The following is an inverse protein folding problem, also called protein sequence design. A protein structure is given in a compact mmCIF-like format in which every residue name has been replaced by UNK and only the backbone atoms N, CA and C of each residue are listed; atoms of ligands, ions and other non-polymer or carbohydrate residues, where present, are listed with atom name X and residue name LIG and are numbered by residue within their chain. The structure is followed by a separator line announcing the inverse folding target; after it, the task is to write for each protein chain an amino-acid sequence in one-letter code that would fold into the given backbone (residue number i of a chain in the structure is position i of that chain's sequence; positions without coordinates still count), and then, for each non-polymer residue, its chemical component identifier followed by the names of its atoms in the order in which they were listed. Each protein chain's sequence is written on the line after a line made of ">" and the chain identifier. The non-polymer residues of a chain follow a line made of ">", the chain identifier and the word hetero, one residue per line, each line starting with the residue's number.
data_IF_149310151739
#
_entry.id   IF_149310151739
#
_cell.length_a   1.000
_cell.length_b   1.000
_cell.length_c   1.000
_cell.angle_alpha   90.00
_cell.angle_beta   90.00
_cell.angle_gamma   90.00
#
_symmetry.space_group_name_H-M   'P 1'
#
loop_
_entity.id
_entity.type
_entity.pdbx_description
1 polymer ?
#
# COMPACT_ATOMS: atom_id res chain seq x y z
N UNK A 1 -40.75 -17.14 16.06
CA UNK A 1 -40.35 -18.60 15.34
C UNK A 1 -40.35 -17.94 13.60
N UNK A 2 -39.47 -18.18 13.49
CA UNK A 2 -39.55 -18.39 11.62
C UNK A 2 -37.66 -18.16 11.44
N UNK A 3 -37.12 -19.51 11.72
CA UNK A 3 -35.85 -19.65 11.22
C UNK A 3 -35.56 -19.69 9.59
N UNK A 4 -34.27 -19.25 9.02
CA UNK A 4 -33.90 -18.63 7.40
C UNK A 4 -33.20 -20.11 7.17
N UNK A 5 -34.15 -20.48 6.21
CA UNK A 5 -33.49 -21.69 5.10
C UNK A 5 -32.15 -21.61 5.16
N UNK A 6 -31.56 -22.64 5.22
CA UNK A 6 -29.93 -23.21 4.59
C UNK A 6 -30.55 -23.03 3.21
N UNK A 7 -29.96 -22.78 2.11
CA UNK A 7 -30.12 -22.40 0.99
C UNK A 7 -29.10 -22.01 -0.02
N UNK A 8 -27.54 -22.49 0.52
CA UNK A 8 -26.78 -22.48 0.21
C UNK A 8 -25.50 -23.38 0.13
N UNK A 9 -25.74 -24.40 0.76
CA UNK A 9 -25.01 -25.40 0.78
C UNK A 9 -25.50 -26.35 0.09
N UNK A 10 -24.69 -27.20 -0.67
CA UNK A 10 -25.28 -28.43 -1.19
C UNK A 10 -25.95 -28.40 -2.44
N UNK A 11 -24.98 -28.32 -3.95
CA UNK A 11 -24.70 -29.12 -4.85
C UNK A 11 -23.37 -29.38 -5.31
N UNK A 12 -22.98 -30.39 -4.81
CA UNK A 12 -22.34 -31.93 -6.02
C UNK A 12 -21.51 -32.48 -5.16
N UNK A 13 -22.66 -33.36 -5.01
CA UNK A 13 -21.91 -34.87 -4.51
C UNK A 13 -22.44 -35.77 -5.78
N UNK A 14 -21.16 -35.91 -6.78
CA UNK A 14 -21.18 -36.89 -7.97
C UNK A 14 -19.78 -36.50 -8.79
N UNK A 15 -18.24 -37.06 -7.44
CA UNK A 15 -17.27 -37.03 -8.77
C UNK A 15 -16.27 -36.37 -7.41
N UNK A 16 -15.69 -36.56 -6.90
CA UNK A 16 -14.62 -35.42 -5.41
C UNK A 16 -13.91 -35.14 -6.60
N UNK A 17 -14.30 -33.52 -6.96
CA UNK A 17 -12.94 -32.83 -7.28
C UNK A 17 -12.98 -32.05 -6.08
N UNK A 18 -11.48 -32.05 -5.43
CA UNK A 18 -10.66 -31.30 -4.57
C UNK A 18 -10.88 -30.00 -4.88
N UNK A 19 -11.18 -29.27 -3.67
CA UNK A 19 -11.49 -28.07 -3.66
C UNK A 19 -10.12 -26.91 -4.08
N UNK A 20 -10.27 -25.44 -5.02
CA UNK A 20 -8.64 -25.23 -5.43
C UNK A 20 -8.28 -24.39 -4.39
N UNK A 21 -8.88 -24.59 -3.14
CA UNK A 21 -7.87 -24.40 -1.88
C UNK A 21 -7.01 -25.26 -1.47
N UNK A 22 -7.92 -26.47 -1.02
CA UNK A 22 -7.29 -28.04 -0.85
C UNK A 22 -6.23 -28.30 -1.64
N UNK A 23 -6.55 -28.05 -3.17
CA UNK A 23 -5.20 -28.46 -4.60
C UNK A 23 -3.88 -27.66 -4.20
N UNK A 24 -4.62 -26.30 -3.51
CA UNK A 24 -3.33 -25.40 -3.35
C UNK A 24 -2.65 -25.39 -2.22
N UNK A 25 -3.39 -26.21 -0.71
CA UNK A 25 -2.54 -25.97 0.21
C UNK A 25 -1.84 -27.67 0.03
N UNK A 26 -2.10 -28.36 -0.74
CA UNK A 26 -1.37 -29.82 -0.85
C UNK A 26 -0.40 -29.32 -1.82
N UNK A 27 -0.65 -28.51 -2.66
CA UNK A 27 0.69 -28.20 -3.71
C UNK A 27 1.59 -27.34 -2.89
N UNK A 28 1.07 -26.37 -1.50
CA UNK A 28 2.57 -25.88 -0.51
C UNK A 28 3.09 -26.81 -0.20
N UNK A 29 2.43 -28.01 0.43
CA UNK A 29 2.69 -28.88 1.34
C UNK A 29 3.49 -30.19 0.62
N UNK A 30 3.67 -30.27 -0.52
CA UNK A 30 4.40 -30.82 -1.32
C UNK A 30 5.43 -30.34 -1.69
N UNK A 31 5.39 -29.15 -2.30
CA UNK A 31 6.35 -27.96 -2.71
C UNK A 31 7.61 -27.95 -1.22
N UNK A 32 6.92 -27.63 -0.20
CA UNK A 32 7.68 -27.51 1.16
C UNK A 32 8.46 -28.76 1.00
N UNK A 33 7.72 -30.11 1.29
CA UNK A 33 8.80 -31.24 1.64
C UNK A 33 9.63 -31.81 0.67
N UNK A 34 9.79 -30.89 -0.81
CA UNK A 34 10.67 -31.27 -1.65
C UNK A 34 11.79 -30.43 -1.61
N UNK A 35 11.46 -29.20 -1.11
CA UNK A 35 12.36 -28.06 -1.05
C UNK A 35 13.21 -28.60 0.64
N UNK A 36 12.16 -29.09 2.21
CA UNK A 36 13.09 -29.83 3.29
C UNK A 36 14.06 -30.70 3.07
N UNK A 37 13.42 -31.62 1.92
CA UNK A 37 14.78 -32.72 1.04
C UNK A 37 15.77 -32.45 0.76
N UNK A 38 16.02 -31.28 0.28
CA UNK A 38 17.06 -31.03 -0.65
C UNK A 38 18.23 -30.51 0.05
N UNK A 39 19.35 -30.75 0.04
CA UNK A 39 20.67 -30.24 0.80
C UNK A 39 20.59 -28.60 0.54
N UNK A 40 21.60 -28.07 1.61
CA UNK A 40 21.95 -26.53 1.46
C UNK A 40 23.57 -26.35 1.82
N UNK A 41 24.22 -27.18 2.10
CA UNK A 41 25.37 -26.75 2.23
C UNK A 41 26.61 -26.39 1.56
N UNK A 42 26.11 -26.66 0.31
CA UNK A 42 27.16 -25.98 -0.97
C UNK A 42 26.52 -24.71 -1.77
N UNK A 43 27.53 -24.35 -2.17
CA UNK A 43 26.62 -23.22 -3.41
C UNK A 43 25.51 -23.64 -4.28
N UNK A 44 26.29 -25.00 -5.03
CA UNK A 44 25.47 -25.91 -5.84
C UNK A 44 24.12 -26.34 -5.16
N UNK A 45 23.99 -26.72 -4.29
CA UNK A 45 22.91 -27.73 -3.48
C UNK A 45 21.67 -26.28 -3.35
N UNK A 46 22.56 -24.89 -3.11
CA UNK A 46 21.62 -23.37 -2.57
C UNK A 46 21.15 -23.12 -3.87
N UNK A 47 21.93 -23.57 -5.09
CA UNK A 47 21.47 -22.80 -6.44
C UNK A 47 20.28 -23.53 -6.73
N UNK A 48 20.20 -25.05 -6.86
CA UNK A 48 19.06 -26.26 -6.97
C UNK A 48 18.64 -25.76 -6.42
N UNK A 49 18.74 -25.73 -4.94
CA UNK A 49 16.97 -25.32 -4.28
C UNK A 49 16.14 -24.03 -4.38
N UNK A 50 16.93 -23.14 -5.05
CA UNK A 50 16.52 -21.74 -4.82
C UNK A 50 15.42 -21.69 -6.32
N UNK A 51 15.14 -22.44 -6.95
CA UNK A 51 13.67 -22.25 -7.77
C UNK A 51 12.56 -23.03 -7.32
N UNK A 52 13.35 -23.91 -6.31
CA UNK A 52 11.63 -24.81 -5.41
C UNK A 52 11.61 -24.04 -4.33
N UNK A 53 12.20 -23.19 -3.92
CA UNK A 53 12.01 -22.57 -2.52
C UNK A 53 11.54 -21.10 -2.68
N UNK A 54 11.47 -20.74 -4.11
CA UNK A 54 10.67 -19.58 -5.00
C UNK A 54 9.41 -20.17 -5.10
N UNK A 55 9.60 -21.15 -6.15
CA UNK A 55 7.79 -21.97 -6.71
C UNK A 55 7.06 -22.41 -4.77
N UNK A 56 7.93 -22.37 -3.85
CA UNK A 56 6.97 -22.34 -2.95
C UNK A 56 6.36 -21.19 -2.24
N UNK A 57 7.20 -20.07 -2.29
CA UNK A 57 6.79 -18.65 -2.23
C UNK A 57 5.64 -18.38 -3.03
N UNK A 58 5.87 -18.82 -4.27
CA UNK A 58 4.70 -18.28 -5.23
C UNK A 58 3.51 -19.09 -4.66
N UNK A 59 3.32 -20.19 -4.72
CA UNK A 59 2.32 -20.84 -3.56
C UNK A 59 1.54 -20.53 -2.39
N UNK A 60 2.69 -19.75 -1.38
CA UNK A 60 2.21 -19.38 0.07
C UNK A 60 1.49 -17.85 -0.14
N UNK A 61 1.67 -17.02 -1.02
CA UNK A 61 1.40 -15.74 -1.44
C UNK A 61 -0.30 -15.90 -2.48
N UNK A 62 -0.21 -17.35 -3.18
CA UNK A 62 -1.82 -17.24 -3.54
C UNK A 62 -2.61 -17.93 -2.73
N UNK A 63 -1.97 -18.43 -2.03
CA UNK A 63 -2.82 -18.80 -0.57
C UNK A 63 -3.14 -17.57 0.29
N UNK A 64 -2.20 -16.87 0.74
CA UNK A 64 -2.47 -15.41 1.35
C UNK A 64 -3.40 -14.17 1.21
N UNK A 65 -3.52 -13.88 -0.06
CA UNK A 65 -3.24 -12.94 -0.86
C UNK A 65 -5.06 -13.06 -0.76
N UNK A 66 -5.54 -13.96 -0.99
CA UNK A 66 -7.12 -14.08 -0.89
C UNK A 66 -7.57 -13.76 0.45
N UNK A 67 -7.19 -14.64 1.78
CA UNK A 67 -6.85 -14.72 2.92
C UNK A 67 -7.84 -13.34 3.41
N UNK A 68 -6.52 -12.63 2.79
CA UNK A 68 -6.16 -11.42 3.44
C UNK A 68 -7.19 -10.36 2.67
N UNK A 69 -7.40 -10.48 1.61
CA UNK A 69 -9.13 -9.42 0.70
C UNK A 69 -10.00 -10.14 1.52
N UNK A 70 -10.43 -11.31 2.21
CA UNK A 70 -11.55 -11.73 2.69
C UNK A 70 -11.52 -10.87 3.91
N UNK A 71 -10.06 -10.89 4.77
CA UNK A 71 -10.55 -10.43 6.16
C UNK A 71 -10.39 -8.97 6.27
N UNK A 72 -10.10 -8.10 5.10
CA UNK A 72 -10.03 -6.48 5.30
C UNK A 72 -11.41 -6.64 4.64
N UNK A 73 -12.15 -7.20 3.88
CA UNK A 73 -13.89 -7.31 3.09
C UNK A 73 -14.80 -7.26 4.83
N UNK A 74 -13.74 -8.20 5.50
CA UNK A 74 -14.88 -8.92 6.88
C UNK A 74 -14.22 -7.78 7.45
N UNK A 75 -13.78 -7.07 7.77
CA UNK A 75 -13.22 -5.50 8.90
C UNK A 75 -14.00 -4.62 8.05
N UNK A 76 -14.02 -3.91 6.85
CA UNK A 76 -15.38 -3.10 6.17
C UNK A 76 -16.80 -3.36 6.61
N UNK A 77 -17.23 -4.63 6.69
CA UNK A 77 -18.52 -5.23 7.17
C UNK A 77 -18.53 -4.97 8.80
N UNK A 78 -17.75 -4.85 9.36
CA UNK A 78 -18.00 -4.73 11.03
C UNK A 78 -17.97 -3.18 10.74
N UNK A 79 -17.12 -2.37 10.30
CA UNK A 79 -17.15 -1.17 10.55
C UNK A 79 -18.33 -0.82 9.67
N UNK A 80 -18.96 -1.35 8.79
CA UNK A 80 -20.51 -0.66 8.77
C UNK A 80 -21.54 -1.08 9.46
N UNK A 81 -21.51 -2.23 10.09
CA UNK A 81 -21.92 -2.71 11.56
C UNK A 81 -22.56 -1.51 12.51
N UNK A 82 -20.94 -1.29 12.50
CA UNK A 82 -20.86 -0.03 13.76
C UNK A 82 -21.29 1.02 13.45
N UNK A 83 -21.05 1.51 12.37
CA UNK A 83 -21.14 3.13 12.26
C UNK A 83 -22.22 3.21 10.97
N UNK A 84 -22.87 2.70 10.52
CA UNK A 84 -23.95 2.18 9.86
C UNK A 84 -23.36 2.59 7.96
N UNK A 85 -24.12 2.26 7.35
CA UNK A 85 -23.53 1.62 5.88
C UNK A 85 -23.43 2.94 4.89
N UNK A 86 -22.19 2.69 4.35
CA UNK A 86 -21.95 3.94 3.84
C UNK A 86 -22.04 4.02 2.36
N UNK A 87 -22.44 5.47 1.84
CA UNK A 87 -22.87 5.93 0.78
C UNK A 87 -21.62 5.01 -0.07
N UNK A 88 -22.48 4.42 -0.90
CA UNK A 88 -21.92 3.42 -2.27
C UNK A 88 -22.72 3.51 -3.65
N UNK A 89 -22.26 3.95 -4.82
CA UNK A 89 -23.16 4.15 -6.33
C UNK A 89 -22.52 3.58 -6.94
N UNK A 90 -23.13 2.59 -8.26
CA UNK A 90 -22.35 1.92 -9.00
C UNK A 90 -21.85 2.81 -9.85
N UNK A 91 -20.68 2.32 -10.92
CA UNK A 91 -19.76 2.77 -12.00
C UNK A 91 -20.57 3.27 -13.20
N UNK A 92 -20.57 4.09 -13.66
CA UNK A 92 -21.25 4.50 -14.44
C UNK A 92 -20.63 3.72 -15.83
N UNK A 93 -19.48 3.52 -15.69
CA UNK A 93 -18.88 2.07 -16.39
C UNK A 93 -19.23 0.87 -16.85
N UNK A 94 -18.34 0.52 -15.58
CA UNK A 94 -18.59 -1.04 -15.56
C UNK A 94 -19.19 -1.26 -14.00
N UNK A 95 -20.51 -1.15 -13.76
CA UNK A 95 -21.27 -1.09 -12.60
C UNK A 95 -20.74 -1.59 -11.34
N UNK A 96 -19.46 -1.95 -11.57
CA UNK A 96 -19.10 -2.03 -9.67
C UNK A 96 -19.35 -0.95 -8.84
N UNK A 97 -19.67 -1.09 -7.64
CA UNK A 97 -19.93 0.00 -6.38
C UNK A 97 -18.86 0.60 -5.85
N UNK A 98 -18.58 1.49 -5.74
CA UNK A 98 -17.81 2.59 -5.83
C UNK A 98 -18.29 3.19 -3.96
N UNK A 99 -17.53 3.40 -2.77
CA UNK A 99 -17.73 4.27 -1.66
C UNK A 99 -17.30 5.63 -2.56
N UNK A 100 -18.27 6.35 -2.53
CA UNK A 100 -18.31 7.65 -3.58
C UNK A 100 -17.35 8.87 -2.26
N UNK A 101 -17.67 8.51 -0.76
CA UNK A 101 -17.02 9.78 0.27
C UNK A 101 -15.94 9.08 0.57
N UNK A 102 -15.60 8.10 0.64
CA UNK A 102 -14.60 7.64 1.31
C UNK A 102 -13.11 8.24 0.43
N UNK A 103 -12.72 8.29 -0.51
CA UNK A 103 -11.47 8.99 -0.91
C UNK A 103 -12.02 10.14 -2.45
N UNK A 104 -11.54 11.39 -2.17
CA UNK A 104 -11.45 11.50 -4.25
C UNK A 104 -10.74 11.19 -5.34
N UNK A 105 -10.02 10.03 -4.72
CA UNK A 105 -8.97 9.28 -5.52
C UNK A 105 -9.72 8.45 -6.41
N UNK A 106 -10.66 7.41 -5.58
CA UNK A 106 -10.84 6.17 -5.70
C UNK A 106 -12.41 6.38 -6.68
N UNK A 107 -12.46 7.45 -6.78
CA UNK A 107 -13.62 7.96 -8.70
C UNK A 107 -12.85 8.98 -9.27
N UNK A 108 -13.35 9.10 -10.44
CA UNK A 108 -13.37 10.25 -11.36
C UNK A 108 -14.51 11.09 -11.40
N UNK A 109 -14.77 12.06 -11.21
CA UNK A 109 -16.12 13.60 -11.03
C UNK A 109 -15.95 13.99 -12.34
N UNK A 110 -16.87 13.63 -13.29
CA UNK A 110 -16.61 14.60 -14.72
C UNK A 110 -17.33 16.32 -14.61
N UNK A 111 -17.21 17.23 -14.52
CA UNK A 111 -17.40 18.64 -13.67
C UNK A 111 -18.63 18.67 -14.83
N UNK A 112 -18.55 18.51 -16.86
CA UNK A 112 -19.53 18.27 -17.26
C UNK A 112 -21.00 18.30 -16.78
N UNK A 113 -21.04 17.12 -16.61
CA UNK A 113 -22.27 16.50 -15.99
C UNK A 113 -22.42 16.28 -14.44
N UNK A 114 -21.44 15.93 -13.51
CA UNK A 114 -21.65 15.63 -12.27
C UNK A 114 -21.28 13.94 -12.17
N UNK A 115 -21.53 13.41 -12.87
CA UNK A 115 -21.26 11.92 -13.23
C UNK A 115 -20.36 11.50 -13.10
N UNK A 116 -19.27 10.24 -12.38
CA UNK A 116 -18.68 9.20 -12.08
C UNK A 116 -18.14 8.32 -12.71
N UNK A 117 -16.99 7.72 -12.42
CA UNK A 117 -16.71 6.41 -12.51
C UNK A 117 -15.70 6.30 -11.50
N UNK A 118 -15.30 4.57 -11.39
CA UNK A 118 -14.58 4.50 -10.36
C UNK A 118 -13.38 4.83 -10.96
N UNK A 119 -11.87 4.64 -10.02
CA UNK A 119 -10.49 5.01 -10.95
C UNK A 119 -10.28 4.21 -12.24
N UNK A 120 -9.98 3.13 -12.11
CA UNK A 120 -9.72 2.06 -13.23
C UNK A 120 -10.59 2.46 -14.21
N UNK A 121 -11.33 2.79 -14.50
CA UNK A 121 -12.32 2.79 -15.74
C UNK A 121 -12.07 4.59 -16.37
N UNK A 122 -11.86 4.97 -15.34
CA UNK A 122 -10.78 6.38 -15.53
C UNK A 122 -9.77 6.48 -15.87
N UNK A 123 -8.81 5.75 -15.02
CA UNK A 123 -7.14 5.57 -15.77
C UNK A 123 -7.48 4.93 -17.48
N UNK A 124 -8.40 3.93 -17.52
CA UNK A 124 -8.33 3.40 -18.88
C UNK A 124 -8.71 4.47 -19.75
N UNK A 125 -10.17 5.27 -19.50
CA UNK A 125 -10.10 5.71 -20.24
C UNK A 125 -9.53 7.21 -20.84
N UNK A 126 -8.14 7.60 -19.48
CA UNK A 126 -7.26 8.62 -20.12
C UNK A 126 -6.72 8.28 -20.72
N UNK A 127 -6.04 6.44 -21.16
CA UNK A 127 -5.41 6.04 -22.06
C UNK A 127 -5.36 6.21 -23.10
N UNK A 128 -6.77 6.43 -24.08
CA UNK A 128 -7.07 6.84 -24.91
C UNK A 128 -7.42 8.30 -25.48
N UNK A 129 -6.52 9.24 -24.77
CA UNK A 129 -6.71 10.28 -25.11
C UNK A 129 -8.14 10.89 -25.21
N UNK A 130 -8.99 10.91 -24.75
CA UNK A 130 -10.75 11.58 -25.06
C UNK A 130 -10.66 12.51 -24.84
N UNK A 131 -11.47 13.43 -25.74
CA UNK A 131 -11.37 14.94 -26.25
C UNK A 131 -12.89 15.08 -25.74
N UNK A 132 -13.32 14.08 -25.55
CA UNK A 132 -14.78 14.09 -24.97
C UNK A 132 -15.55 13.68 -23.86
N UNK A 133 -16.19 13.91 -22.80
CA UNK A 133 -16.73 12.70 -21.79
C UNK A 133 -17.10 11.53 -21.90
N UNK A 134 -17.08 10.82 -21.27
CA UNK A 134 -17.69 9.27 -22.02
C UNK A 134 -19.08 9.23 -21.23
N UNK A 135 -19.36 10.54 -20.38
CA UNK A 135 -20.67 9.93 -19.85
C UNK A 135 -21.85 10.99 -21.11
N UNK A 136 -21.57 11.84 -21.27
CA UNK A 136 -22.28 13.12 -21.71
C UNK A 136 -22.11 13.53 -23.00
N UNK A 137 -20.71 13.19 -23.31
CA UNK A 137 -20.03 13.76 -24.94
C UNK A 137 -19.49 15.40 -24.71
N UNK A 138 -20.02 16.11 -23.91
CA UNK A 138 -19.41 17.18 -23.91
C UNK A 138 -17.84 17.17 -24.20
N UNK A 139 -17.75 18.15 -24.86
CA UNK A 139 -15.75 18.27 -24.83
C UNK A 139 -15.62 18.50 -23.75
N UNK A 140 -13.98 17.73 -23.45
CA UNK A 140 -13.25 17.94 -22.15
C UNK A 140 -13.18 18.84 -21.94
N UNK A 141 -13.00 20.23 -20.90
CA UNK A 141 -12.06 21.54 -21.18
C UNK A 141 -10.87 21.21 -19.88
N UNK A 142 -9.96 22.40 -20.37
CA UNK A 142 -8.16 22.18 -19.76
C UNK A 142 -8.48 23.63 -19.16
N UNK A 143 -9.08 24.63 -19.39
CA UNK A 143 -8.62 25.49 -18.35
C UNK A 143 -9.20 25.53 -17.28
N UNK A 144 -8.50 26.45 -15.96
CA UNK A 144 -8.82 26.19 -14.66
C UNK A 144 -10.13 27.10 -14.57
N UNK A 145 -10.41 28.06 -15.66
CA UNK A 145 -11.44 28.93 -15.29
C UNK A 145 -12.59 28.33 -16.23
N UNK A 146 -12.25 27.35 -17.00
CA UNK A 146 -13.97 26.43 -17.78
C UNK A 146 -14.13 25.45 -16.22
N UNK A 147 -12.97 25.25 -15.84
CA UNK A 147 -13.23 24.03 -14.77
C UNK A 147 -14.06 24.46 -13.62
N UNK A 148 -13.87 25.89 -13.25
CA UNK A 148 -14.44 26.58 -12.16
C UNK A 148 -15.66 27.01 -12.19
N UNK A 149 -16.24 27.46 -13.73
CA UNK A 149 -17.69 27.68 -14.17
C UNK A 149 -18.26 26.19 -14.37
N UNK A 150 -17.67 25.15 -14.41
CA UNK A 150 -18.42 24.31 -14.56
C UNK A 150 -18.66 23.31 -12.99
N UNK A 151 -18.24 23.78 -11.77
CA UNK A 151 -17.97 23.66 -10.71
C UNK A 151 -19.27 24.54 -10.25
N UNK A 152 -19.24 25.77 -10.41
CA UNK A 152 -20.17 26.23 -9.97
C UNK A 152 -21.36 26.30 -10.44
N UNK A 153 -21.82 25.43 -11.13
CA UNK A 153 -23.60 24.80 -11.25
C UNK A 153 -23.35 23.91 -10.92
N UNK A 154 -22.40 22.94 -10.06
CA UNK A 154 -22.97 22.15 -9.16
C UNK A 154 -23.13 22.99 -7.47
N UNK A 155 -22.03 23.99 -7.22
CA UNK A 155 -22.15 24.34 -6.05
C UNK A 155 -23.31 25.66 -5.58
N UNK A 156 -23.80 26.15 -6.64
CA UNK A 156 -25.46 26.35 -7.05
C UNK A 156 -26.58 25.79 -6.75
N UNK A 157 -26.09 24.20 -7.02
CA UNK A 157 -27.43 23.19 -6.37
C UNK A 157 -27.16 22.79 -4.77
N UNK A 158 -26.27 23.23 -4.23
CA UNK A 158 -25.56 22.64 -3.00
C UNK A 158 -25.32 21.29 -2.68
N UNK A 159 -24.22 21.03 -3.91
CA UNK A 159 -23.64 19.75 -3.88
C UNK A 159 -22.43 19.82 -2.68
N UNK A 160 -22.94 18.98 -1.84
CA UNK A 160 -21.56 18.83 -0.94
C UNK A 160 -19.65 18.86 -1.55
N UNK A 161 -20.06 18.13 -2.16
CA UNK A 161 -18.62 17.61 -2.96
C UNK A 161 -18.36 18.62 -3.69
N UNK A 162 -19.04 19.44 -4.25
CA UNK A 162 -18.55 21.14 -4.86
C UNK A 162 -18.18 22.52 -4.09
N UNK A 163 -18.99 22.26 -3.14
CA UNK A 163 -19.14 23.45 -2.27
C UNK A 163 -17.21 23.09 -1.47
N UNK A 164 -16.73 21.74 -1.21
CA UNK A 164 -15.92 21.06 -0.22
C UNK A 164 -14.70 21.94 -1.58
N UNK A 165 -15.02 21.54 -2.77
CA UNK A 165 -13.78 21.67 -3.71
C UNK A 165 -13.34 23.11 -4.03
N UNK A 166 -14.47 23.77 -4.23
CA UNK A 166 -14.90 25.02 -3.77
C UNK A 166 -14.01 25.71 -2.81
N UNK A 167 -14.01 25.08 -1.39
CA UNK A 167 -13.59 26.07 -0.35
C UNK A 167 -12.29 25.55 -0.22
N UNK A 168 -11.84 24.44 -0.23
CA UNK A 168 -10.30 24.03 -0.45
C UNK A 168 -9.60 24.42 -1.88
N UNK A 169 -10.37 24.81 -3.15
CA UNK A 169 -9.44 25.92 -3.88
C UNK A 169 -9.09 27.26 -3.43
N UNK A 170 -10.33 27.56 -2.58
CA UNK A 170 -10.27 29.46 -2.05
C UNK A 170 -9.05 29.37 -1.16
N UNK A 171 -9.03 28.19 -0.11
CA UNK A 171 -8.21 28.03 0.87
C UNK A 171 -6.82 28.29 0.73
N UNK A 172 -6.23 27.39 -0.60
CA UNK A 172 -5.11 27.11 -0.90
C UNK A 172 -4.26 28.11 -2.10
N UNK A 173 -5.77 28.32 -2.88
CA UNK A 173 -5.46 28.93 -4.53
C UNK A 173 -5.28 28.10 -5.65
N UNK A 174 -5.82 27.19 -5.14
CA UNK A 174 -5.92 26.26 -6.62
C UNK A 174 -7.32 26.77 -7.69
N UNK A 175 -6.97 25.59 -9.09
CA UNK A 175 -7.97 25.90 -10.22
C UNK A 175 -7.71 27.54 -10.23
N UNK A 176 -7.08 28.70 -10.47
CA UNK A 176 -6.86 30.08 -10.26
C UNK A 176 -7.50 30.73 -9.58
N UNK A 177 -7.86 30.21 -8.71
CA UNK A 177 -8.40 30.60 -7.33
C UNK A 177 -7.57 31.82 -6.65
N UNK A 178 -7.78 32.84 -6.34
CA UNK A 178 -7.03 33.29 -5.48
C UNK A 178 -7.21 33.32 -4.02
N UNK A 179 -6.77 32.72 -3.28
CA UNK A 179 -6.34 32.41 -2.01
C UNK A 179 -7.18 33.16 -1.17
N UNK A 180 -8.30 32.85 -0.60
CA UNK A 180 -9.14 33.57 0.59
C UNK A 180 -10.10 32.52 1.94
N UNK A 181 -9.17 32.28 2.64
CA UNK A 181 -8.99 31.31 3.22
C UNK A 181 -10.63 31.52 4.51
N UNK A 182 -10.88 32.81 5.04
CA UNK A 182 -12.15 33.04 5.59
C UNK A 182 -12.94 32.40 4.34
N UNK A 183 -13.21 32.95 3.10
CA UNK A 183 -14.31 32.81 1.99
C UNK A 183 -14.36 30.87 2.00
N UNK A 184 -13.09 30.35 1.88
CA UNK A 184 -12.75 28.97 1.59
C UNK A 184 -13.64 28.08 2.98
N UNK A 185 -13.10 28.75 4.02
CA UNK A 185 -13.46 27.99 4.97
C UNK A 185 -15.26 28.00 5.27
N UNK A 186 -15.66 29.32 4.94
CA UNK A 186 -17.09 29.51 4.59
C UNK A 186 -17.72 28.56 4.17
N UNK A 187 -17.42 28.30 2.69
CA UNK A 187 -18.28 27.04 2.01
C UNK A 187 -17.75 25.52 2.13
N UNK A 188 -16.41 25.02 3.06
CA UNK A 188 -15.96 23.81 3.75
C UNK A 188 -17.60 23.95 4.32
N UNK A 189 -17.58 24.90 5.52
CA UNK A 189 -18.47 24.54 6.48
C UNK A 189 -20.16 24.30 6.22
N UNK A 190 -20.31 24.72 4.91
CA UNK A 190 -21.57 24.37 4.27
C UNK A 190 -21.86 22.96 4.36
N UNK A 191 -20.80 22.46 3.74
CA UNK A 191 -20.55 20.73 3.43
C UNK A 191 -20.22 20.53 4.48
N UNK A 192 -19.59 20.86 5.53
CA UNK A 192 -19.74 20.09 6.89
C UNK A 192 -21.05 19.88 7.61
N UNK A 193 -21.63 21.04 7.09
CA UNK A 193 -23.23 21.08 8.00
C UNK A 193 -23.91 20.41 7.27
N UNK A 194 -23.75 19.30 6.02
CA UNK A 194 -24.34 18.29 5.60
C UNK A 194 -23.82 17.13 5.86
N UNK A 195 -23.08 16.82 7.03
CA UNK A 195 -21.95 15.54 7.48
C UNK A 195 -21.47 15.34 6.28
N UNK A 196 -20.91 16.06 5.33
CA UNK A 196 -19.80 15.60 4.39
C UNK A 196 -18.63 15.03 4.75
N UNK A 197 -18.38 13.86 4.93
CA UNK A 197 -17.02 13.38 5.04
C UNK A 197 -15.53 14.22 4.77
N UNK A 198 -15.46 14.70 3.51
CA UNK A 198 -14.44 14.89 3.13
C UNK A 198 -14.41 16.81 3.60
N UNK A 199 -15.03 17.01 3.65
CA UNK A 199 -15.26 18.54 4.36
C UNK A 199 -15.29 18.74 5.84
N UNK A 200 -15.56 18.08 6.50
CA UNK A 200 -15.19 17.75 7.75
C UNK A 200 -13.38 17.20 7.78
N UNK A 201 -12.88 16.14 7.37
CA UNK A 201 -11.49 16.30 7.31
C UNK A 201 -10.62 17.40 6.75
N UNK A 202 -11.24 18.05 5.51
CA UNK A 202 -10.80 19.56 4.99
C UNK A 202 -10.49 20.62 6.46
N UNK A 203 -12.00 20.34 7.33
CA UNK A 203 -11.95 21.70 8.75
C UNK A 203 -11.19 20.73 9.68
N UNK A 204 -10.61 19.46 10.13
CA UNK A 204 -9.74 19.19 10.55
C UNK A 204 -8.28 19.19 10.26
N UNK A 205 -7.81 19.21 9.60
CA UNK A 205 -6.57 19.58 8.52
C UNK A 205 -6.64 21.17 8.57
N UNK A 206 -7.23 21.85 8.16
CA UNK A 206 -6.97 23.32 9.05
C UNK A 206 -7.11 23.76 9.96
N UNK A 207 -8.08 23.09 10.78
CA UNK A 207 -7.83 23.40 12.36
C UNK A 207 -6.88 22.85 13.34
N UNK A 208 -6.11 22.01 12.91
CA UNK A 208 -4.41 20.74 13.53
C UNK A 208 -3.65 21.29 12.86
N UNK A 209 -3.67 22.19 12.31
CA UNK A 209 -2.70 22.72 11.67
C UNK A 209 -1.96 23.97 12.28
N UNK A 210 -3.30 24.43 13.38
CA UNK A 210 -3.17 25.69 13.68
C UNK A 210 -3.23 25.54 15.32
N UNK A 211 -3.45 23.93 15.42
CA UNK A 211 -2.69 23.67 17.11
C UNK A 211 -1.11 24.05 16.99
N UNK A 212 -0.76 23.76 18.22
CA UNK A 212 0.31 24.23 19.72
C UNK A 212 0.50 23.21 20.55
N UNK A 213 1.92 22.96 21.32
CA UNK A 213 1.81 22.44 22.60
C UNK A 213 1.50 23.47 23.71
N UNK A 214 0.78 24.55 23.04
CA UNK A 214 0.17 25.76 24.13
C UNK A 214 -1.23 25.91 24.11
N UNK A 215 -2.02 25.23 22.47
CA UNK A 215 -3.33 25.11 22.47
C UNK A 215 -4.08 24.72 24.08
N UNK A 216 -5.25 24.73 24.38
CA UNK A 216 -6.07 24.35 25.06
C UNK A 216 -7.00 22.90 24.80
N UNK A 217 -6.58 21.93 25.93
CA UNK A 217 -7.30 21.06 25.65
C UNK A 217 -8.68 20.95 25.00
N UNK A 218 -9.48 21.54 25.35
CA UNK A 218 -10.98 21.80 24.60
C UNK A 218 -10.48 21.80 23.22
N UNK A 219 -9.65 22.75 22.73
CA UNK A 219 -9.29 23.09 21.57
C UNK A 219 -8.75 21.54 20.67
N UNK A 220 -8.06 20.51 21.43
CA UNK A 220 -7.59 19.32 20.81
C UNK A 220 -8.90 18.57 20.88
N UNK A 221 -9.58 18.44 21.80
CA UNK A 221 -10.61 17.26 21.69
C UNK A 221 -11.55 18.07 20.82
N UNK A 222 -12.36 19.04 20.33
CA UNK A 222 -12.85 19.54 19.57
C UNK A 222 -11.87 18.82 18.17
N UNK A 223 -10.92 19.29 18.15
CA UNK A 223 -10.02 18.71 16.44
C UNK A 223 -10.40 16.99 16.32
N UNK A 224 -9.95 16.28 17.47
CA UNK A 224 -10.35 14.92 17.96
C UNK A 224 -11.59 14.50 17.21
N UNK A 225 -12.78 14.89 17.75
CA UNK A 225 -13.96 15.23 17.02
C UNK A 225 -14.32 15.30 15.82
N UNK A 226 -13.77 16.05 15.37
CA UNK A 226 -13.44 16.01 13.57
C UNK A 226 -13.12 14.78 12.81
N UNK A 227 -12.14 14.70 13.46
CA UNK A 227 -11.15 13.36 12.65
C UNK A 227 -12.17 11.72 13.39
N UNK A 228 -12.47 11.98 14.52
CA UNK A 228 -13.57 10.57 14.56
C UNK A 228 -14.50 10.71 13.55
N UNK A 229 -15.10 11.71 13.68
CA UNK A 229 -16.42 11.99 13.14
C UNK A 229 -16.34 11.37 11.60
N UNK A 230 -15.39 12.20 10.66
CA UNK A 230 -15.33 12.05 9.40
C UNK A 230 -14.47 10.34 8.84
N UNK A 231 -13.64 9.83 9.89
CA UNK A 231 -13.24 8.55 10.02
C UNK A 231 -14.68 7.55 10.22
N UNK A 232 -15.35 7.95 10.83
CA UNK A 232 -16.54 7.15 10.92
C UNK A 232 -17.51 7.07 10.63
N UNK A 233 -17.70 8.45 9.56
CA UNK A 233 -18.49 9.00 8.18
C UNK A 233 -18.18 7.63 7.01
N UNK A 234 -16.84 6.78 6.81
CA UNK A 234 -15.96 6.12 5.91
C UNK A 234 -15.07 6.96 5.10
N UNK A 235 -14.29 7.82 5.37
CA UNK A 235 -13.53 8.89 4.86
C UNK A 235 -12.20 8.07 4.96
N UNK A 236 -11.49 7.59 4.38
CA UNK A 236 -10.22 6.88 4.09
C UNK A 236 -9.32 7.46 4.77
N UNK A 237 -8.85 8.77 4.08
CA UNK A 237 -7.55 9.06 4.90
C UNK A 237 -7.80 9.63 6.49
N UNK A 238 -9.29 9.43 6.67
CA UNK A 238 -9.84 10.50 8.17
C UNK A 238 -9.04 8.70 9.09
N UNK A 239 -9.49 7.35 8.48
CA UNK A 239 -9.04 6.13 9.22
C UNK A 239 -7.83 6.03 8.85
N UNK A 240 -6.82 6.33 8.09
CA UNK A 240 -5.58 6.28 8.34
C UNK A 240 -4.98 7.11 8.70
N UNK A 241 -5.48 8.74 9.07
CA UNK A 241 -5.08 9.16 10.34
C UNK A 241 -5.01 8.74 11.90
N UNK A 242 -6.75 8.41 11.94
CA UNK A 242 -6.65 7.91 12.95
C UNK A 242 -6.18 6.49 13.68
N UNK A 243 -5.99 5.85 12.47
CA UNK A 243 -5.16 4.92 12.88
C UNK A 243 -3.58 4.86 13.42
N UNK A 244 -2.92 5.73 13.09
CA UNK A 244 -1.61 6.72 13.03
C UNK A 244 -1.32 7.58 14.42
N UNK A 245 -2.36 7.79 14.72
CA UNK A 245 -2.65 7.99 16.32
C UNK A 245 -2.95 7.27 17.46
N UNK A 246 -3.91 6.28 16.95
CA UNK A 246 -3.96 5.00 18.18
C UNK A 246 -2.27 4.27 18.00
N UNK A 247 -1.89 3.91 17.01
CA UNK A 247 -0.15 3.43 16.84
C UNK A 247 0.61 4.03 17.74
N UNK A 248 0.64 5.42 17.56
CA UNK A 248 1.69 6.26 18.07
C UNK A 248 1.21 6.65 19.92
N UNK A 249 -0.08 6.68 19.85
CA UNK A 249 -0.67 7.28 21.33
C UNK A 249 0.06 8.70 21.66
N UNK A 250 -0.97 9.56 21.09
CA UNK A 250 -0.35 10.94 20.44
C UNK A 250 -2.10 12.29 20.52
N UNK A 251 -1.71 12.85 20.54
CA UNK A 251 -2.61 14.40 20.44
C UNK A 251 -4.29 13.57 21.06
N UNK A 252 -4.18 13.34 22.42
CA UNK A 252 -4.93 12.96 23.49
C UNK A 252 -5.67 11.72 22.69
N UNK A 253 -5.26 10.77 21.95
CA UNK A 253 -5.41 8.97 22.11
C UNK A 253 -4.37 8.10 22.69
N UNK A 254 -5.12 7.48 23.27
CA UNK A 254 -4.12 6.30 23.79
C UNK A 254 -3.47 5.22 23.18
N UNK A 255 -2.59 5.04 23.21
CA UNK A 255 -1.72 3.64 22.39
C UNK A 255 -2.76 2.48 22.43
N UNK A 256 -3.18 2.35 21.23
CA UNK A 256 -4.43 0.73 20.97
C UNK A 256 -4.03 0.67 19.39
N UNK A 257 -2.71 -1.04 19.32
CA UNK A 257 -2.42 -0.97 18.12
C UNK A 257 -3.66 -2.02 17.55
N UNK A 258 -4.58 -2.36 17.97
CA UNK A 258 -5.74 -2.91 17.60
C UNK A 258 -6.93 -2.47 16.92
N UNK A 259 -7.10 -1.30 17.56
CA UNK A 259 -7.89 0.05 16.68
C UNK A 259 -7.28 0.61 15.90
N UNK A 260 -5.84 0.69 16.25
CA UNK A 260 -4.68 1.23 14.79
C UNK A 260 -5.11 0.58 13.30
N UNK A 261 -4.75 -1.00 13.72
CA UNK A 261 -4.68 -1.75 12.66
C UNK A 261 -6.11 -1.78 11.99
N UNK A 262 -7.24 -1.90 13.10
CA UNK A 262 -8.88 -1.88 12.20
C UNK A 262 -8.85 -0.68 11.42
N UNK A 263 -8.38 0.37 11.89
CA UNK A 263 -8.62 1.85 11.57
C UNK A 263 -7.58 1.63 10.16
N UNK A 264 -6.60 1.43 10.00
CA UNK A 264 -5.64 1.42 9.22
C UNK A 264 -6.24 -0.10 7.82
N UNK A 265 -6.62 -1.13 8.64
CA UNK A 265 -8.10 -1.86 7.30
C UNK A 265 -8.58 -1.39 7.01
N UNK A 266 -9.70 -0.17 7.57
CA UNK A 266 -10.99 0.26 7.31
C UNK A 266 -10.78 0.86 5.48
N UNK A 267 -9.65 1.93 6.24
CA UNK A 267 -8.69 3.09 5.43
C UNK A 267 -8.44 2.21 3.84
N UNK A 268 -7.82 0.88 3.91
CA UNK A 268 -7.41 0.07 3.02
C UNK A 268 -8.54 -0.64 1.92
N UNK A 269 -9.27 -0.94 2.82
CA UNK A 269 -10.80 -1.69 2.06
C UNK A 269 -11.39 -0.66 1.62
N UNK A 270 -11.32 1.52 1.76
CA UNK A 270 -12.37 1.97 0.90
C UNK A 270 -11.22 2.54 -0.06
N UNK A 271 -9.96 2.85 0.33
CA UNK A 271 -9.10 3.02 -0.89
C UNK A 271 -7.84 1.70 -0.66
N UNK A 272 -7.97 0.85 -1.71
CA UNK A 272 -6.59 0.16 -2.22
C UNK A 272 -5.48 0.61 -2.86
N UNK A 273 -5.55 2.25 -2.93
CA UNK A 273 -4.49 2.97 -2.81
C UNK A 273 -4.23 3.83 -2.28
N UNK A 274 -4.97 3.65 -0.77
CA UNK A 274 -4.26 4.78 0.02
C UNK A 274 -2.88 4.25 0.81
N UNK A 275 -1.68 4.85 0.85
CA UNK A 275 -0.41 4.25 0.89
C UNK A 275 0.03 4.52 2.29
N UNK A 276 -0.77 5.29 2.80
CA UNK A 276 -0.53 5.38 4.48
C UNK A 276 -1.12 4.12 5.28
N UNK A 277 -2.26 3.60 5.16
CA UNK A 277 -2.75 2.39 5.17
C UNK A 277 -2.12 1.43 4.88
N UNK A 278 -1.71 1.37 4.42
CA UNK A 278 -0.91 0.26 3.09
C UNK A 278 0.40 -0.11 3.76
N UNK A 279 1.26 1.15 4.11
CA UNK A 279 2.45 1.34 4.88
C UNK A 279 2.16 1.17 6.51
N UNK A 280 1.28 1.25 7.09
CA UNK A 280 0.84 0.56 8.25
C UNK A 280 0.39 -0.35 8.39
N UNK A 281 -0.09 -1.33 7.47
CA UNK A 281 -0.43 -2.81 7.62
C UNK A 281 1.07 -3.20 7.47
N UNK A 282 1.58 -3.11 6.18
CA UNK A 282 3.13 -3.49 6.47
C UNK A 282 3.93 -3.19 7.26
N UNK A 283 4.02 -2.75 8.11
CA UNK A 283 4.72 -2.80 9.31
C UNK A 283 4.41 -3.71 10.61
N UNK A 284 3.11 -3.62 10.39
CA UNK A 284 2.57 -4.92 11.24
C UNK A 284 2.59 -6.14 10.92
N UNK A 285 2.60 -6.48 9.17
CA UNK A 285 2.97 -7.92 8.89
C UNK A 285 4.53 -7.97 8.87
N UNK A 286 4.93 -6.96 8.66
CA UNK A 286 6.79 -7.22 9.02
C UNK A 286 7.37 -7.71 10.49
N UNK A 287 6.51 -7.43 11.46
CA UNK A 287 6.93 -7.55 12.78
C UNK A 287 6.06 -8.34 13.61
N UNK A 288 5.02 -8.95 13.28
CA UNK A 288 4.02 -9.49 13.77
C UNK A 288 3.42 -8.93 15.21
N UNK A 289 3.20 -10.72 15.79
CA UNK A 289 2.91 -9.79 17.40
C UNK A 289 3.99 -9.47 18.45
N UNK A 290 4.82 -9.53 17.74
CA UNK A 290 5.86 -8.50 18.57
C UNK A 290 6.01 -7.22 18.88
N UNK A 291 5.17 -6.89 18.44
CA UNK A 291 4.33 -5.54 18.57
C UNK A 291 3.00 -5.80 19.49
N UNK A 292 2.67 -6.69 19.53
CA UNK A 292 1.38 -6.98 20.63
C UNK A 292 1.76 -7.15 21.80
N UNK A 293 2.71 -7.27 22.49
CA UNK A 293 3.05 -7.77 23.98
C UNK A 293 2.98 -6.65 24.83
N UNK A 294 2.75 -5.85 24.45
CA UNK A 294 2.78 -4.75 25.67
C UNK A 294 0.89 -4.33 26.29
N UNK A 295 0.26 -4.55 25.39
CA UNK A 295 -1.07 -4.70 25.52
C UNK A 295 -1.42 -5.56 26.69
N UNK A 296 -1.88 -5.09 27.96
CA UNK A 296 -2.76 -5.75 28.60
C UNK A 296 -3.84 -6.42 28.88
N UNK A 297 -4.29 -6.69 27.48
CA UNK A 297 -5.76 -6.38 27.07
C UNK A 297 -6.82 -7.63 26.09
N UNK A 298 -5.45 -8.86 26.42
CA UNK A 298 -5.50 -9.49 24.96
C UNK A 298 -6.45 -10.68 25.79
N UNK A 299 -7.32 -10.69 26.61
CA UNK A 299 -7.93 -11.88 26.82
C UNK A 299 -9.75 -11.54 26.30
N UNK A 300 -9.98 -10.60 25.47
CA UNK A 300 -11.51 -10.37 25.00
C UNK A 300 -11.44 -10.10 23.74
N UNK A 301 -10.36 -9.93 23.16
CA UNK A 301 -10.47 -9.63 21.45
C UNK A 301 -9.95 -11.51 20.64
N UNK A 302 -11.00 -11.69 19.98
CA UNK A 302 -11.34 -12.69 18.86
C UNK A 302 -10.73 -12.43 17.89
N UNK A 303 -10.12 -11.65 17.47
CA UNK A 303 -10.04 -11.01 16.52
C UNK A 303 -8.57 -10.81 15.98
N UNK A 304 -7.76 -10.90 16.59
CA UNK A 304 -6.08 -10.38 16.34
C UNK A 304 -5.01 -11.64 16.78
N UNK A 305 -5.33 -12.29 16.58
CA UNK A 305 -3.99 -13.19 16.20
C UNK A 305 -2.96 -12.83 15.02
N UNK A 306 -2.75 -11.60 14.72
CA UNK A 306 -1.83 -11.30 13.82
C UNK A 306 -0.65 -12.05 13.67
N UNK A 307 -0.33 -13.13 13.14
CA UNK A 307 0.88 -13.37 12.69
C UNK A 307 2.06 -12.63 11.59
N UNK A 308 2.93 -12.62 11.80
CA UNK A 308 3.74 -12.28 10.48
C UNK A 308 3.74 -12.51 8.92
N UNK A 309 3.55 -12.12 8.18
CA UNK A 309 3.74 -12.66 7.28
C UNK A 309 4.51 -11.77 6.44
N UNK A 310 6.40 -12.37 5.65
CA UNK A 310 7.20 -11.28 4.52
C UNK A 310 6.42 -11.24 3.44
N UNK A 311 5.23 -11.81 3.02
CA UNK A 311 4.82 -11.48 1.96
C UNK A 311 3.42 -10.30 1.83
N UNK A 312 2.78 -10.80 2.87
CA UNK A 312 1.69 -9.41 3.19
C UNK A 312 2.73 -8.47 3.12
N UNK A 313 3.48 -8.42 4.24
CA UNK A 313 4.57 -7.01 4.21
C UNK A 313 4.68 -6.53 3.03
N UNK A 314 5.60 -7.40 1.91
CA UNK A 314 5.94 -6.96 1.30
C UNK A 314 4.78 -6.44 0.23
N UNK A 315 3.55 -7.38 0.08
CA UNK A 315 2.56 -6.42 -0.81
C UNK A 315 2.23 -4.95 -0.75
N UNK A 316 1.98 -4.98 0.88
CA UNK A 316 1.46 -3.51 1.09
C UNK A 316 2.53 -2.82 1.24
N UNK A 317 3.99 -2.68 1.71
CA UNK A 317 4.75 -1.94 1.45
C UNK A 317 5.44 -1.60 0.22
N UNK A 318 4.78 -2.78 -0.97
CA UNK A 318 5.24 -1.89 -2.51
C UNK A 318 4.29 -1.01 -2.78
N UNK A 319 2.74 -1.26 -2.32
CA UNK A 319 1.92 -0.20 -2.69
C UNK A 319 2.02 0.92 -2.02
N UNK A 320 2.95 1.33 -0.73
CA UNK A 320 2.98 2.41 -0.35
C UNK A 320 3.88 3.17 -1.53
N UNK A 321 5.29 2.21 -1.37
CA UNK A 321 6.56 2.81 -1.98
C UNK A 321 6.80 3.22 -3.17
N UNK A 322 5.45 2.54 -3.99
CA UNK A 322 4.98 3.06 -5.26
C UNK A 322 4.41 4.54 -5.23
N UNK A 323 3.75 5.12 -4.43
CA UNK A 323 3.24 6.13 -4.23
C UNK A 323 4.68 7.01 -3.49
N UNK A 324 4.95 7.06 -2.37
CA UNK A 324 6.02 7.60 -2.14
C UNK A 324 7.56 7.17 -1.86
N UNK A 325 8.08 7.85 -2.26
CA UNK A 325 9.95 7.02 -2.76
C UNK A 325 10.02 7.10 -1.29
N UNK A 326 9.89 7.61 0.08
CA UNK A 326 10.43 7.78 1.10
C UNK A 326 9.77 6.52 1.51
N UNK A 327 8.84 5.55 1.38
CA UNK A 327 8.91 4.05 2.08
C UNK A 327 9.65 3.08 1.11
N UNK A 328 10.54 3.69 0.03
CA UNK A 328 11.20 2.67 -0.84
C UNK A 328 12.28 1.81 -0.08
N UNK A 329 12.62 2.38 1.46
CA UNK A 329 13.43 1.80 2.17
C UNK A 329 12.80 0.76 3.22
N UNK A 330 11.56 0.71 3.61
CA UNK A 330 10.55 -0.35 4.38
C UNK A 330 10.30 -1.29 2.87
N UNK A 331 10.11 -1.23 2.00
CA UNK A 331 9.97 -2.40 0.81
C UNK A 331 11.27 -2.43 1.08
N UNK A 332 12.59 -2.34 0.89
CA UNK A 332 13.54 -2.65 0.92
C UNK A 332 13.72 -4.05 1.60
N UNK A 333 12.91 -3.49 3.35
CA UNK A 333 13.92 -3.92 4.05
C UNK A 333 12.72 -5.45 4.20
N UNK A 334 11.46 -5.17 3.86
CA UNK A 334 10.33 -6.29 3.38
C UNK A 334 10.93 -7.43 2.43
N UNK A 335 11.25 -6.76 1.30
CA UNK A 335 12.21 -7.53 0.80
C UNK A 335 13.18 -8.45 0.97
N UNK A 336 14.20 -8.09 1.47
CA UNK A 336 15.24 -8.63 2.71
C UNK A 336 14.51 -9.42 3.76
N UNK A 337 13.63 -9.50 4.48
CA UNK A 337 12.93 -10.00 5.44
C UNK A 337 11.98 -11.75 4.31
N UNK A 338 11.61 -10.97 3.61
CA UNK A 338 11.04 -11.96 2.34
C UNK A 338 11.98 -13.01 1.93
N UNK A 339 13.72 -12.56 1.65
CA UNK A 339 14.45 -13.47 0.63
C UNK A 339 14.89 -14.47 1.81
N UNK A 340 15.21 -13.74 3.58
CA UNK A 340 15.68 -14.60 4.44
C UNK A 340 14.46 -15.75 4.66
N UNK A 341 13.34 -15.24 4.93
CA UNK A 341 12.11 -16.55 5.16
C UNK A 341 12.06 -17.40 3.84
N UNK A 342 12.65 -17.10 2.35
CA UNK A 342 12.50 -18.18 1.78
C UNK A 342 13.79 -19.57 1.73
N UNK A 343 14.72 -18.72 2.14
CA UNK A 343 16.38 -18.95 2.39
C UNK A 343 16.86 -19.24 4.07
N UNK A 344 15.79 -19.56 4.68
CA UNK A 344 16.36 -20.76 6.13
C UNK A 344 17.38 -19.18 6.69
N UNK A 345 17.19 -17.95 6.25
CA UNK A 345 17.90 -16.92 7.49
C UNK A 345 19.19 -16.60 6.86
N UNK A 346 19.69 -17.35 5.61
CA UNK A 346 21.26 -16.87 5.44
C UNK A 346 21.04 -16.39 4.20
N UNK A 347 21.47 -15.39 3.91
CA UNK A 347 21.85 -14.63 3.02
C UNK A 347 22.75 -15.12 1.60
N UNK A 348 22.29 -15.35 0.43
CA UNK A 348 23.24 -16.14 -0.43
C UNK A 348 23.07 -15.48 -2.23
N UNK A 349 23.75 -14.99 -2.19
CA UNK A 349 24.29 -14.62 -4.21
C UNK A 349 23.86 -16.00 -4.62
N UNK A 350 22.53 -16.10 -5.31
CA UNK A 350 22.22 -16.90 -6.01
C UNK A 350 21.80 -16.48 -7.52
N UNK A 351 22.35 -16.87 -8.37
CA UNK A 351 22.24 -16.30 -9.79
C UNK A 351 20.84 -16.20 -10.14
N UNK A 352 20.10 -15.82 -11.00
CA UNK A 352 18.53 -15.64 -11.07
C UNK A 352 17.24 -15.76 -9.82
N UNK A 353 18.02 -15.21 -8.78
CA UNK A 353 17.34 -15.53 -7.77
C UNK A 353 17.61 -14.03 -6.69
N UNK A 354 18.41 -13.73 -6.84
CA UNK A 354 19.28 -12.97 -5.88
C UNK A 354 18.06 -11.39 -5.99
N UNK A 355 17.85 -11.44 -4.61
CA UNK A 355 16.65 -9.89 -4.05
C UNK A 355 17.57 -8.58 -3.93
N UNK A 356 18.97 -8.84 -3.89
CA UNK A 356 19.49 -7.12 -3.95
C UNK A 356 19.51 -6.20 -4.94
N UNK A 357 19.39 -6.59 -6.28
CA UNK A 357 19.04 -5.68 -7.51
C UNK A 357 17.81 -4.99 -7.13
N UNK A 358 16.66 -5.84 -6.23
CA UNK A 358 15.65 -5.17 -6.41
C UNK A 358 15.40 -4.03 -4.99
N UNK A 359 16.31 -4.82 -4.12
CA UNK A 359 16.68 -4.06 -2.47
C UNK A 359 17.21 -2.38 -2.54
N UNK A 360 18.25 -2.94 -3.28
CA UNK A 360 19.28 -1.29 -3.56
C UNK A 360 18.85 -0.28 -4.53
N UNK A 361 17.61 -0.80 -5.30
CA UNK A 361 16.66 0.32 -6.17
C UNK A 361 16.00 0.98 -5.63
N UNK A 362 14.98 0.28 -5.09
CA UNK A 362 14.26 0.75 -3.52
C UNK A 362 14.98 1.77 -2.64
N UNK A 363 15.65 1.11 -2.09
CA UNK A 363 16.60 2.09 -1.07
C UNK A 363 17.33 3.28 -1.62
N UNK A 364 17.71 2.89 -3.11
CA UNK A 364 18.00 4.12 -3.74
C UNK A 364 17.00 5.10 -3.92
N UNK A 365 15.60 4.99 -4.35
CA UNK A 365 14.50 5.83 -4.86
C UNK A 365 14.50 6.61 -3.04
N UNK A 366 14.71 6.01 -1.95
CA UNK A 366 14.51 6.49 -0.58
C UNK A 366 15.26 7.14 -0.26
N UNK A 367 16.89 7.21 -0.88
CA UNK A 367 18.03 8.44 -0.58
C UNK A 367 17.87 9.21 -1.67
N UNK A 368 17.37 9.31 -3.01
CA UNK A 368 17.23 10.44 -3.90
C UNK A 368 16.31 11.04 -3.35
N UNK A 369 15.53 10.93 -2.66
CA UNK A 369 13.66 11.58 -2.37
C UNK A 369 14.41 12.99 -1.89
N UNK A 370 13.86 13.94 -2.15
CA UNK A 370 14.15 15.52 -2.08
C UNK A 370 13.62 15.72 -0.77
N UNK A 371 12.29 14.68 0.21
CA UNK A 371 12.04 14.53 1.58
C UNK A 371 12.56 14.32 2.46
N UNK A 372 14.22 13.70 1.92
CA UNK A 372 15.24 13.28 2.94
C UNK A 372 16.45 13.75 2.80
N UNK A 373 16.67 15.16 1.88
CA UNK A 373 17.96 15.43 2.41
C UNK A 373 18.04 16.46 3.57
N UNK A 374 18.56 15.21 4.74
CA UNK A 374 18.35 15.56 5.58
C UNK A 374 18.05 14.77 7.25
N UNK A 375 17.28 13.93 6.33
CA UNK A 375 17.17 12.40 7.41
C UNK A 375 17.91 11.97 7.30
N UNK A 376 18.37 11.34 8.49
CA UNK A 376 19.62 10.49 9.11
C UNK A 376 18.74 8.58 9.75
N UNK A 377 17.81 8.46 8.36
CA UNK A 377 17.57 6.77 8.70
C UNK A 377 17.99 6.41 7.44
N UNK A 378 19.77 6.07 7.87
CA UNK A 378 20.25 5.24 7.16
C UNK A 378 20.08 3.59 7.25
N UNK A 379 19.45 3.05 6.48
CA UNK A 379 19.51 1.65 5.90
C UNK A 379 20.62 0.68 6.41
N UNK A 380 20.58 0.55 7.43
CA UNK A 380 21.98 -0.68 8.29
C UNK A 380 21.90 -1.54 6.96
N UNK A 381 21.42 -2.10 6.36
CA UNK A 381 21.38 -4.00 5.57
C UNK A 381 22.05 -3.34 4.50
N UNK A 382 21.46 -2.12 3.37
CA UNK A 382 22.31 -1.73 2.10
C UNK A 382 23.60 -1.70 2.36
N UNK A 383 23.91 -0.59 3.23
CA UNK A 383 25.53 -0.15 3.75
C UNK A 383 26.33 -1.51 4.01
N UNK A 384 26.19 -2.30 4.71
CA UNK A 384 26.85 -4.02 4.84
C UNK A 384 26.84 -4.35 3.48
N UNK A 385 26.03 -4.67 2.94
CA UNK A 385 25.99 -5.24 1.56
C UNK A 385 26.91 -4.48 0.64
N UNK A 386 26.49 -3.24 0.48
CA UNK A 386 27.70 -2.35 -0.31
C UNK A 386 28.83 -2.46 -0.01
N UNK A 387 29.58 -2.62 1.60
CA UNK A 387 30.45 -3.29 1.81
C UNK A 387 31.15 -4.21 1.07
N UNK A 388 30.11 -5.29 1.46
CA UNK A 388 30.66 -6.58 1.18
C UNK A 388 30.96 -6.80 -0.96
N UNK A 389 29.90 -6.32 -1.12
CA UNK A 389 30.43 -6.44 -2.75
C UNK A 389 31.23 -5.73 -3.18
N UNK A 390 31.31 -4.12 -2.41
CA UNK A 390 32.71 -3.94 -2.72
C UNK A 390 33.95 -4.76 -2.44
N UNK A 391 34.15 -5.40 -1.56
CA UNK A 391 35.51 -6.50 -1.19
C UNK A 391 35.24 -7.51 -1.75
N UNK A 392 34.20 -8.38 -2.46
CA UNK A 392 33.84 -9.78 -3.23
C UNK A 392 33.28 -9.79 -4.52
N UNK A 393 34.18 -10.54 -5.33
CA UNK A 393 33.52 -10.21 -6.72
C UNK A 393 32.21 -11.34 -7.08
N UNK A 394 31.34 -10.83 -7.69
CA UNK A 394 29.98 -11.40 -7.64
C UNK A 394 29.52 -12.71 -8.83
N UNK A 395 30.92 -12.70 -9.21
CA UNK A 395 31.15 -14.02 -10.25
C UNK A 395 31.65 -14.71 -9.63
N UNK A 396 33.29 -14.85 -9.18
CA UNK A 396 34.09 -15.61 -8.87
C UNK A 396 34.87 -15.42 -7.10
N UNK A 397 33.92 -14.58 -6.63
CA UNK A 397 34.45 -14.51 -4.60
C UNK A 397 35.64 -14.53 -4.70
N UNK A 398 36.37 -13.89 -5.67
CA UNK A 398 37.68 -12.95 -5.43
C UNK A 398 37.50 -11.59 -4.65
N UNK A 399 38.39 -12.06 -3.48
CA UNK A 399 38.43 -10.74 -2.70
C UNK A 399 39.38 -9.74 -3.49
N UNK A 400 38.96 -7.90 -3.14
CA UNK A 400 39.56 -7.42 -3.74
C UNK A 400 40.88 -6.72 -2.84
N UNK A 401 41.95 -6.35 -3.55
CA UNK A 401 43.37 -6.41 -2.99
C UNK A 401 43.52 -5.06 -2.61
N UNK A 402 43.89 -4.75 -1.22
CA UNK A 402 44.35 -3.18 -0.89
C UNK A 402 44.03 -2.07 -1.87
N UNK A 403 43.57 -1.28 -1.63
CA UNK A 403 42.67 0.01 -3.16
C UNK A 403 42.38 -0.35 -4.56
N UNK A 404 42.57 -1.78 -4.77
CA UNK A 404 41.49 -2.09 -5.49
C UNK A 404 39.94 -2.23 -5.74
N UNK A 405 39.56 -1.36 -6.99
CA UNK A 405 37.94 -1.44 -6.87
C UNK A 405 37.39 -2.15 -7.88
N UNK A 406 36.61 -2.86 -7.76
CA UNK A 406 35.99 -3.32 -8.44
C UNK A 406 34.59 -2.91 -9.34
N UNK A 407 34.40 -2.75 -10.40
CA UNK A 407 33.35 -2.57 -11.24
C UNK A 407 32.06 -2.88 -11.02
N UNK A 408 31.28 -2.11 -11.01
CA UNK A 408 29.66 -1.85 -9.97
C UNK A 408 29.08 -2.50 -11.58
N UNK A 409 27.71 -2.73 -11.65
CA UNK A 409 26.81 -3.18 -12.38
C UNK A 409 26.13 -1.75 -12.61
N UNK A 410 26.21 -1.20 -13.92
CA UNK A 410 25.86 0.31 -14.13
C UNK A 410 24.17 0.27 -14.05
N UNK A 411 22.94 -0.66 -13.89
CA UNK A 411 22.05 -0.92 -14.16
C UNK A 411 21.31 -0.78 -12.72
N UNK A 412 21.72 -1.81 -11.83
CA UNK A 412 20.89 -2.33 -11.00
C UNK A 412 22.11 -1.59 -9.51
N UNK A 413 23.38 -1.20 -9.76
CA UNK A 413 24.43 -0.95 -8.40
C UNK A 413 24.09 -1.79 -7.47
N UNK A 414 23.96 -3.34 -7.52
CA UNK A 414 24.01 -3.81 -6.81
C UNK A 414 25.27 -5.22 -7.03
N UNK A 415 25.47 -5.13 -7.31
CA UNK A 415 26.67 -6.01 -7.92
C UNK A 415 27.63 -5.99 -8.23
N UNK A 416 29.37 -6.18 -7.88
CA UNK A 416 30.21 -5.87 -8.08
C UNK A 416 31.39 -6.72 -9.10
N UNK A 417 32.23 -6.49 -9.59
CA UNK A 417 32.68 -7.63 -10.80
C UNK A 417 34.07 -7.51 -10.44
N UNK A 418 35.67 -7.95 -10.70
CA UNK A 418 36.98 -7.82 -10.90
C UNK A 418 37.27 -7.45 -11.96
N UNK A 419 36.67 -8.12 -12.86
CA UNK A 419 36.73 -7.87 -14.32
C UNK A 419 35.35 -7.59 -15.25
N UNK A 420 35.51 -7.57 -16.70
CA UNK A 420 34.87 -7.62 -17.61
C UNK A 420 33.84 -8.87 -17.91
N UNK A 421 34.73 -9.66 -18.07
CA UNK A 421 35.05 -11.42 -18.09
C UNK A 421 33.86 -11.67 -17.04
N UNK A 422 34.09 -11.49 -15.65
CA UNK A 422 33.30 -11.94 -14.58
C UNK A 422 31.87 -10.92 -14.67
N UNK A 423 31.37 -9.98 -15.45
CA UNK A 423 30.04 -9.51 -15.32
C UNK A 423 30.41 -10.10 -16.59
N UNK A 424 30.21 -10.67 -17.28
CA UNK A 424 29.61 -11.35 -18.62
C UNK A 424 29.02 -12.82 -18.19
N UNK A 425 29.95 -13.28 -17.47
CA UNK A 425 30.08 -14.76 -16.61
C UNK A 425 28.28 -14.56 -15.92
N UNK A 426 28.62 -13.59 -14.71
CA UNK A 426 27.96 -13.42 -13.93
C UNK A 426 26.05 -12.93 -14.45
N UNK A 427 26.12 -12.09 -15.15
CA UNK A 427 25.28 -12.05 -16.17
C UNK A 427 24.62 -13.24 -17.33
N UNK A 428 25.15 -13.72 -17.65
CA UNK A 428 25.14 -15.16 -18.33
C UNK A 428 24.14 -16.43 -17.11
N UNK A 429 24.92 -16.44 -16.29
CA UNK A 429 24.67 -17.13 -14.96
C UNK A 429 23.21 -17.15 -14.37
N UNK A 430 22.77 -15.73 -14.26
CA UNK A 430 21.25 -14.92 -14.09
C UNK A 430 21.26 -14.19 -13.39
N UNK A 431 21.91 -12.97 -12.98
CA UNK A 431 22.06 -11.90 -12.65
C UNK A 431 20.92 -10.62 -14.30
N UNK A 432 21.30 -11.31 -15.08
CA UNK A 432 20.04 -10.61 -16.10
C UNK A 432 18.91 -10.58 -15.53
N UNK A 433 18.44 -11.60 -15.43
CA UNK A 433 17.12 -12.00 -14.83
C UNK A 433 16.45 -11.26 -13.44
N UNK A 434 17.71 -11.28 -12.63
CA UNK A 434 17.43 -10.08 -11.15
C UNK A 434 17.39 -8.81 -11.79
N UNK A 435 18.57 -8.18 -12.28
CA UNK A 435 18.83 -7.33 -12.67
C UNK A 435 17.46 -6.51 -14.01
N UNK A 436 16.72 -7.31 -14.55
CA UNK A 436 15.52 -7.22 -15.35
C UNK A 436 14.33 -6.60 -14.02
N UNK A 437 14.34 -7.79 -13.43
CA UNK A 437 13.00 -7.49 -12.50
C UNK A 437 13.09 -6.26 -11.09
N UNK A 438 13.93 -5.53 -11.06
CA UNK A 438 14.10 -4.35 -10.55
C UNK A 438 13.20 -3.53 -11.34
N UNK A 439 12.77 -3.19 -12.42
CA UNK A 439 11.24 -2.28 -12.41
C UNK A 439 10.16 -2.69 -12.54
N UNK A 440 9.82 -3.83 -11.77
CA UNK A 440 8.60 -4.88 -11.62
C UNK A 440 8.14 -3.86 -10.35
N UNK A 441 6.95 -3.16 -10.87
CA UNK A 441 6.81 -1.87 -9.55
C UNK A 441 5.23 -3.12 -8.85
N UNK A 442 4.81 -4.10 -9.33
CA UNK A 442 3.85 -4.66 -8.53
C UNK A 442 4.58 -6.00 -7.95
N UNK A 443 4.67 -6.09 -6.78
CA UNK A 443 4.74 -7.38 -6.09
C UNK A 443 4.24 -8.85 -6.58
N UNK A 444 3.27 -9.17 -6.87
CA UNK A 444 2.61 -10.05 -6.98
C UNK A 444 3.27 -10.46 -8.75
N UNK A 445 3.57 -9.23 -9.48
CA UNK A 445 4.60 -9.50 -10.92
C UNK A 445 5.82 -10.01 -10.31
N UNK A 446 6.17 -9.34 -9.12
CA UNK A 446 7.94 -9.55 -8.81
C UNK A 446 8.11 -10.75 -8.94
N UNK A 447 7.18 -11.14 -7.45
CA UNK A 447 7.13 -12.74 -7.22
C UNK A 447 6.98 -13.90 -8.23
N UNK A 448 6.36 -13.71 -8.58
CA UNK A 448 5.53 -13.76 -10.61
C UNK A 448 6.75 -14.51 -11.38
N UNK A 449 7.53 -13.29 -11.77
CA UNK A 449 8.86 -13.26 -12.92
C UNK A 449 9.92 -14.66 -12.68
N UNK A 450 10.54 -14.52 -13.94
CA UNK A 450 10.75 -15.40 -14.50
C UNK A 450 11.62 -16.75 -12.97
#
# INVERSE_FOLDING_TARGET
>A
MNEPTEAAATACAAGGSKSEEEALLEAIAEQRRLVDAMPSDTLTDICERAPHEKKLGQLEFRHHLPLEKYRISSVLATFEEEHGSLYKEPCLLCLDDVYLHADLVISHRFMCCGGFTCKRCADDFRKTKPTQCPLCREPLRESSAELLLQLMVFVEKGASWAETMLGTGMMHGYFGIKKQERTGLEWINKAVAKDYPAAIFELFNFRSSALTSLSSTMAHEECNNLLLKAANLGHGQANSRLAMRYLGGDNGFEKDRVKGYFRASVAFALDGTDYSAAQMLGLMYLHGSELLEESKFSQESEFLDLEASPYLACYYMNIAANVVDVYGGQYSNALFSLDKHLHNGDYCEVPGYNVLPAVFFWASKYRDSDMNKGCKMELEVPKEIEKLGQRFCSSCGREAQADEKFKQCSRCKAQWYCSKECQVEAWKAGHNKDCKRVGILNFEDYLNSF
#
